data_IF_548158164533
#
_entry.id   IF_548158164533
#
_cell.length_a   1.000
_cell.length_b   1.000
_cell.length_c   1.000
_cell.angle_alpha   90.00
_cell.angle_beta   90.00
_cell.angle_gamma   90.00
#
_symmetry.space_group_name_H-M   'P 1'
#
loop_
_entity.id
_entity.type
_entity.pdbx_description
1 polymer ?
#
# COMPACT_ATOMS: atom_id res chain seq x y z
N UNK A 1 20.42 7.43 -9.61
CA UNK A 1 19.10 7.77 -9.56
C UNK A 1 18.79 7.63 -8.10
N UNK A 2 18.37 8.41 -7.40
CA UNK A 2 18.07 8.26 -5.87
C UNK A 2 16.23 7.82 -5.51
N UNK A 3 16.09 7.06 -4.67
CA UNK A 3 14.99 6.53 -4.53
C UNK A 3 13.96 7.49 -3.43
N UNK A 4 13.29 8.13 -3.94
CA UNK A 4 12.61 9.22 -2.94
C UNK A 4 11.25 8.86 -2.03
N UNK A 5 10.86 7.84 -2.67
CA UNK A 5 9.54 7.35 -2.20
C UNK A 5 8.86 5.52 -2.85
N UNK A 6 8.21 5.47 -3.02
CA UNK A 6 6.82 4.21 -3.24
C UNK A 6 5.37 5.19 -3.97
N UNK A 7 4.85 4.61 -4.60
CA UNK A 7 3.09 4.76 -5.03
C UNK A 7 2.97 2.99 -5.42
N UNK A 8 1.78 3.13 -4.57
CA UNK A 8 0.74 1.33 -5.08
C UNK A 8 -0.66 2.00 -5.85
N UNK A 9 -0.65 1.24 -6.64
CA UNK A 9 -2.19 1.28 -6.42
C UNK A 9 -3.09 1.28 -5.85
N UNK A 10 -3.99 1.90 -5.25
CA UNK A 10 -5.02 1.53 -4.49
C UNK A 10 -6.47 2.10 -4.99
N UNK A 11 -7.55 1.53 -5.14
CA UNK A 11 -8.90 1.63 -5.47
C UNK A 11 -9.53 2.78 -4.91
N UNK A 12 -10.23 3.53 -5.26
CA UNK A 12 -10.77 4.68 -4.88
C UNK A 12 -11.26 4.49 -3.82
N UNK A 13 -12.63 3.83 -3.72
CA UNK A 13 -13.42 3.11 -2.57
C UNK A 13 -12.07 3.36 -1.25
N UNK A 14 -11.21 2.75 -1.00
CA UNK A 14 -10.26 2.62 0.62
C UNK A 14 -9.59 4.02 0.39
N UNK A 15 -9.51 5.19 -0.37
CA UNK A 15 -8.53 5.83 -0.34
C UNK A 15 -9.53 6.97 0.69
N UNK A 16 -10.64 6.82 0.95
CA UNK A 16 -11.07 7.86 1.85
C UNK A 16 -10.50 7.59 3.64
N UNK A 17 -10.66 6.06 3.31
CA UNK A 17 -10.09 5.47 4.80
C UNK A 17 -8.73 6.43 4.88
N UNK A 18 -7.52 6.70 4.29
CA UNK A 18 -6.43 7.32 4.66
C UNK A 18 -6.62 8.84 4.78
N UNK A 19 -7.17 9.35 4.29
CA UNK A 19 -7.79 10.64 4.09
C UNK A 19 -9.15 11.33 5.22
N UNK A 20 -9.76 10.02 5.17
CA UNK A 20 -11.23 10.93 6.42
C UNK A 20 -11.25 10.17 7.25
N UNK A 21 -10.60 8.63 7.40
CA UNK A 21 -11.13 7.83 8.60
C UNK A 21 -9.90 7.85 9.71
N UNK A 22 -8.67 8.41 9.22
CA UNK A 22 -7.81 8.26 9.92
C UNK A 22 -6.47 7.21 9.90
N UNK A 23 -6.86 6.25 8.95
CA UNK A 23 -6.39 4.48 8.89
C UNK A 23 -4.91 5.13 8.21
N UNK A 24 -3.74 4.62 8.83
CA UNK A 24 -2.35 4.70 8.45
C UNK A 24 -1.41 3.85 8.28
N UNK A 25 -2.11 2.72 8.33
CA UNK A 25 -1.46 1.59 7.90
C UNK A 25 -1.94 0.60 6.79
N UNK A 26 -0.99 0.68 6.09
CA UNK A 26 -0.70 -0.14 4.45
C UNK A 26 -0.29 -1.16 4.69
N UNK A 27 -1.25 -2.42 4.44
CA UNK A 27 -0.75 -3.89 4.18
C UNK A 27 -1.08 -4.62 2.70
N UNK A 28 -0.19 -5.56 1.90
CA UNK A 28 -0.23 -6.18 0.65
C UNK A 28 1.27 -7.32 0.71
N UNK A 29 1.31 -8.00 -0.02
CA UNK A 29 1.95 -9.24 -0.52
C UNK A 29 3.12 -8.14 -0.83
N UNK A 30 4.29 -8.28 -0.23
CA UNK A 30 5.39 -7.79 -0.29
C UNK A 30 5.86 -8.06 -1.52
N UNK A 31 6.10 -6.76 -3.03
CA UNK A 31 6.11 -6.51 -3.94
C UNK A 31 7.43 -5.96 -3.83
N UNK A 32 7.21 -4.38 -3.90
CA UNK A 32 8.60 -3.65 -3.83
C UNK A 32 8.70 -2.77 -2.32
N UNK A 33 9.98 -3.70 -2.09
CA UNK A 33 10.00 -3.38 -0.37
C UNK A 33 11.40 -2.80 -0.20
N UNK A 34 12.27 -3.99 -0.97
CA UNK A 34 13.75 -3.90 -0.61
C UNK A 34 14.38 -2.69 -0.66
N UNK A 35 14.17 -1.45 -1.17
CA UNK A 35 14.61 0.17 -1.16
C UNK A 35 13.90 1.12 -0.64
N UNK A 36 12.73 0.64 0.32
CA UNK A 36 12.07 1.40 1.11
C UNK A 36 12.69 1.25 2.75
N UNK A 37 12.94 2.29 2.63
CA UNK A 37 13.00 2.94 4.30
C UNK A 37 12.56 4.05 5.11
N UNK A 38 12.37 3.96 6.39
CA UNK A 38 11.46 5.36 7.27
C UNK A 38 11.87 6.39 6.42
N UNK A 39 11.15 7.46 6.75
CA UNK A 39 11.15 9.38 6.26
C UNK A 39 11.02 9.08 4.67
N UNK A 40 11.30 8.34 3.86
CA UNK A 40 10.96 8.10 2.25
C UNK A 40 9.11 8.13 2.33
N UNK A 41 8.98 8.99 0.97
CA UNK A 41 7.94 9.07 0.61
C UNK A 41 6.81 7.95 -0.01
N UNK A 42 5.60 7.98 0.44
CA UNK A 42 4.10 6.91 0.51
C UNK A 42 3.71 8.10 -0.69
N UNK A 43 3.48 7.92 -1.75
CA UNK A 43 2.74 8.78 -2.50
C UNK A 43 1.29 7.88 -2.58
N UNK A 44 -0.03 8.34 -3.03
CA UNK A 44 -1.73 7.55 -3.21
C UNK A 44 -1.74 7.80 -4.11
N UNK A 45 -1.80 6.87 -5.39
CA UNK A 45 -1.90 6.03 -7.13
C UNK A 45 -3.50 5.92 -6.49
N UNK A 46 -3.99 6.36 -7.00
CA UNK A 46 -5.77 5.87 -7.39
C UNK A 46 -5.78 5.25 -8.69
N UNK A 47 -6.71 3.98 -8.63
CA UNK A 47 -6.69 3.42 -9.64
C UNK A 47 -8.18 3.39 -10.32
N UNK A 48 -8.47 2.95 -11.35
CA UNK A 48 -9.70 2.79 -12.31
C UNK A 48 -10.34 4.13 -12.35
N UNK A 49 -11.08 4.76 -11.38
CA UNK A 49 -11.82 6.05 -11.23
C UNK A 49 -10.88 7.20 -11.34
N UNK A 50 -10.69 8.52 -11.79
CA UNK A 50 -10.27 9.68 -11.71
C UNK A 50 -8.73 9.24 -11.01
N UNK A 51 -8.08 8.27 -12.66
CA UNK A 51 -6.72 8.05 -12.02
C UNK A 51 -5.58 9.01 -12.21
N UNK A 52 -4.75 9.20 -10.52
CA UNK A 52 -4.08 10.29 -10.35
C UNK A 52 -3.24 10.23 -8.91
N UNK A 53 -2.39 10.78 -8.98
CA UNK A 53 -1.53 10.70 -7.32
C UNK A 53 -2.68 11.77 -6.67
N UNK A 54 -3.04 11.47 -5.83
CA UNK A 54 -4.36 12.40 -4.75
C UNK A 54 -3.88 12.64 -3.77
N UNK A 55 -2.56 12.08 -3.02
CA UNK A 55 -1.90 12.47 -1.47
C UNK A 55 -0.65 11.79 -1.67
N UNK A 56 0.34 11.89 -0.57
CA UNK A 56 1.35 11.48 0.03
C UNK A 56 1.58 11.50 1.41
N UNK A 57 2.27 11.06 2.11
CA UNK A 57 2.30 10.32 3.45
C UNK A 57 3.82 10.27 3.48
N UNK A 58 4.47 10.11 4.66
CA UNK A 58 5.90 9.51 5.05
C UNK A 58 6.00 8.36 5.78
N UNK A 59 6.38 7.33 5.25
CA UNK A 59 7.01 6.30 5.98
C UNK A 59 7.67 6.50 7.50
N UNK A 60 6.67 5.82 8.01
CA UNK A 60 7.33 5.75 9.61
C UNK A 60 7.97 4.74 9.81
N UNK A 61 7.55 3.45 9.76
CA UNK A 61 7.84 2.29 9.58
C UNK A 61 7.53 1.34 8.68
N UNK A 62 8.63 0.17 8.18
CA UNK A 62 8.26 -0.97 7.47
C UNK A 62 8.33 -2.41 8.08
N UNK A 63 7.32 -3.64 7.76
CA UNK A 63 7.47 -4.66 8.60
C UNK A 63 7.14 -5.27 7.46
N UNK A 64 7.86 -6.82 7.80
CA UNK A 64 7.58 -7.86 6.77
C UNK A 64 6.98 -8.60 7.25
N UNK A 65 5.83 -9.36 7.37
CA UNK A 65 5.13 -10.25 8.11
C UNK A 65 4.61 -11.82 7.55
N UNK A 66 4.87 -13.02 7.94
CA UNK A 66 4.46 -14.05 7.45
C UNK A 66 2.80 -14.05 7.21
N UNK A 67 2.26 -14.00 8.39
CA UNK A 67 1.02 -14.11 8.62
C UNK A 67 0.08 -12.44 8.50
N UNK A 68 -0.62 -12.52 7.49
CA UNK A 68 -1.39 -10.95 7.22
C UNK A 68 -2.39 -10.47 8.21
N UNK A 69 -2.88 -11.83 8.96
CA UNK A 69 -4.04 -11.36 9.80
C UNK A 69 -2.98 -10.92 11.45
N UNK A 70 -1.95 -11.22 11.48
CA UNK A 70 -1.25 -10.55 12.46
C UNK A 70 -0.88 -9.03 12.49
N UNK A 71 -1.25 -8.27 11.28
CA UNK A 71 -1.30 -6.93 11.11
C UNK A 71 -2.78 -6.30 12.00
N UNK A 72 -3.32 -6.84 12.30
CA UNK A 72 -4.59 -6.36 13.39
C UNK A 72 -4.66 -6.69 15.01
N UNK A 73 -3.75 -7.67 15.07
CA UNK A 73 -3.38 -7.69 16.14
C UNK A 73 -2.46 -6.58 17.01
N UNK A 74 -1.42 -6.00 15.73
CA UNK A 74 -0.58 -5.05 16.27
C UNK A 74 -1.03 -4.01 15.97
N UNK A 75 -2.12 -3.23 15.52
CA UNK A 75 -2.38 -2.29 14.32
C UNK A 75 -4.35 -2.10 14.68
N UNK A 76 -4.66 -2.64 14.71
CA UNK A 76 -5.78 -2.78 15.29
C UNK A 76 -6.95 -2.24 14.15
N UNK A 77 -7.88 -1.49 14.32
CA UNK A 77 -8.13 -0.58 13.55
C UNK A 77 -7.81 0.50 12.64
N UNK A 78 -6.87 0.95 12.95
CA UNK A 78 -5.43 1.38 12.33
C UNK A 78 -5.21 1.08 10.60
N UNK A 79 -5.55 -0.18 10.43
CA UNK A 79 -5.04 -0.96 9.16
C UNK A 79 -6.40 -0.27 7.99
N UNK A 80 -5.88 -0.03 6.89
CA UNK A 80 -6.65 0.47 6.22
C UNK A 80 -7.87 -0.68 5.27
N UNK A 81 -7.63 -2.16 5.60
CA UNK A 81 -8.43 -2.99 5.13
C UNK A 81 -9.40 -3.20 6.42
N UNK A 82 -10.55 -4.01 6.10
CA UNK A 82 -11.20 -4.76 7.18
C UNK A 82 -10.11 -6.00 7.21
N UNK A 83 -10.56 -6.64 8.30
CA UNK A 83 -10.23 -7.78 8.25
C UNK A 83 -11.16 -9.41 7.73
N UNK A 84 -12.25 -8.89 7.25
CA UNK A 84 -12.82 -9.76 6.25
C UNK A 84 -12.39 -9.46 4.49
N UNK A 85 -12.15 -8.40 4.34
CA UNK A 85 -11.39 -7.57 3.29
C UNK A 85 -10.01 -8.33 2.85
N UNK A 86 -8.77 -8.28 4.14
CA UNK A 86 -7.84 -8.83 3.96
C UNK A 86 -8.07 -10.60 3.79
N UNK A 87 -8.80 -11.08 4.55
CA UNK A 87 -9.21 -12.47 4.19
C UNK A 87 -9.64 -12.84 2.46
N UNK A 88 -10.70 -11.61 2.26
CA UNK A 88 -11.00 -12.18 0.67
C UNK A 88 -9.68 -12.02 0.06
N UNK A 89 -8.94 -10.84 0.20
CA UNK A 89 -7.91 -10.34 -0.58
C UNK A 89 -6.43 -11.63 -0.48
N UNK A 90 -6.65 -12.20 0.63
CA UNK A 90 -5.77 -13.32 1.09
C UNK A 90 -6.23 -14.78 -0.11
N UNK A 91 -7.34 -14.94 0.05
CA UNK A 91 -8.26 -16.33 -0.50
C UNK A 91 -7.89 -16.32 -1.97
N UNK A 92 -8.20 -14.97 -2.40
CA UNK A 92 -8.29 -14.51 -3.89
C UNK A 92 -6.68 -14.62 -4.72
N UNK A 93 -5.96 -14.08 -3.83
CA UNK A 93 -3.96 -14.70 -3.95
C UNK A 93 -3.97 -16.00 -4.03
N UNK A 94 -4.80 -16.91 -3.44
CA UNK A 94 -4.21 -18.14 -3.67
C UNK A 94 -5.17 -18.85 -4.03
N UNK A 95 -6.48 -18.35 -4.80
CA UNK A 95 -7.24 -19.12 -6.06
C UNK A 95 -6.59 -18.41 -7.41
N UNK A 96 -5.89 -17.03 -7.26
CA UNK A 96 -4.84 -17.04 -8.65
C UNK A 96 -3.56 -17.15 -8.44
N UNK A 97 -3.04 -17.47 -7.50
CA UNK A 97 -1.21 -17.70 -7.79
C UNK A 97 -1.38 -18.99 -8.41
N UNK A 98 -0.07 -18.76 -9.03
CA UNK A 98 0.03 -20.50 -9.73
C UNK A 98 0.60 -21.27 -8.68
N UNK A 99 0.00 -22.70 -9.03
CA UNK A 99 0.80 -23.69 -8.17
C UNK A 99 2.22 -23.64 -7.84
N UNK A 100 2.98 -23.02 -8.16
CA UNK A 100 4.43 -23.07 -8.07
C UNK A 100 4.81 -22.15 -6.48
N UNK A 101 4.27 -21.78 -6.13
CA UNK A 101 5.31 -20.59 -5.40
C UNK A 101 4.47 -21.45 -3.91
N UNK A 102 5.05 -22.85 -3.07
CA UNK A 102 4.70 -23.15 -2.48
C UNK A 102 5.60 -22.31 -0.99
N UNK A 103 6.39 -21.33 -1.17
CA UNK A 103 6.95 -20.63 -0.06
C UNK A 103 5.66 -19.54 0.11
N UNK A 104 5.56 -19.91 1.52
CA UNK A 104 4.53 -18.26 2.65
C UNK A 104 5.04 -16.57 1.60
N UNK A 105 4.27 -16.23 0.72
CA UNK A 105 4.44 -14.51 0.40
C UNK A 105 4.72 -13.78 2.12
N UNK A 106 5.58 -13.13 1.92
CA UNK A 106 5.84 -12.50 3.13
C UNK A 106 4.46 -11.23 2.89
N UNK A 107 4.38 -10.27 3.49
CA UNK A 107 3.61 -8.88 3.76
C UNK A 107 3.77 -8.28 3.93
N UNK A 108 4.04 -6.87 3.10
CA UNK A 108 4.53 -6.02 3.57
C UNK A 108 3.45 -4.76 4.37
N UNK A 109 3.79 -4.58 5.14
CA UNK A 109 2.76 -3.83 6.16
C UNK A 109 3.62 -2.03 6.19
N UNK A 110 3.40 -1.27 5.87
CA UNK A 110 4.34 0.40 5.89
C UNK A 110 3.05 1.78 6.92
N UNK A 111 4.06 1.37 7.93
CA UNK A 111 2.80 2.59 8.78
C UNK A 111 3.29 3.63 8.49
N UNK A 112 2.10 4.74 8.10
CA UNK A 112 2.03 6.05 7.41
C UNK A 112 1.85 7.47 8.46
N UNK A 113 2.64 7.82 8.51
CA UNK A 113 2.51 9.32 9.19
C UNK A 113 2.62 10.68 8.10
N UNK A 114 2.04 11.97 8.73
CA UNK A 114 1.94 13.37 7.60
C UNK A 114 1.03 12.94 7.04
N UNK A 115 -0.05 12.13 6.17
CA UNK A 115 -1.29 11.84 5.28
C UNK A 115 -1.33 13.48 4.91
N UNK A 116 -1.55 13.44 3.68
CA UNK A 116 -1.79 14.61 3.25
C UNK A 116 -2.61 14.69 2.43
N UNK A 117 -3.75 14.85 1.69
CA UNK A 117 -4.46 14.89 0.43
C UNK A 117 -3.98 16.19 -0.75
N UNK A 118 -3.59 15.70 -1.95
CA UNK A 118 -4.04 16.75 -3.03
C UNK A 118 -5.43 17.85 -2.86
N UNK A 119 -4.94 18.93 -3.66
CA UNK A 119 -6.28 19.82 -4.21
C UNK A 119 -6.92 18.94 -5.16
N UNK A 120 -5.96 18.70 -6.04
CA UNK A 120 -6.05 18.23 -7.32
C UNK A 120 -5.25 16.60 -7.61
N UNK A 121 -6.02 15.87 -8.06
CA UNK A 121 -5.32 14.55 -8.72
C UNK A 121 -3.88 14.68 -9.99
N UNK A 122 -2.68 14.61 -9.83
CA UNK A 122 -2.28 14.66 -10.44
C UNK A 122 -1.67 13.49 -11.01
N UNK A 123 -1.84 13.45 -12.75
CA UNK A 123 -1.62 12.31 -13.32
C UNK A 123 -0.08 11.92 -13.94
N UNK A 124 0.23 10.67 -13.86
CA UNK A 124 0.64 9.98 -13.50
C UNK A 124 1.76 10.49 -14.86
N UNK A 125 2.90 10.75 -15.44
CA UNK A 125 3.74 10.63 -16.41
C UNK A 125 3.95 9.17 -16.98
N UNK A 126 4.00 8.05 -16.23
CA UNK A 126 3.83 7.06 -16.72
C UNK A 126 2.77 6.35 -16.41
N UNK A 127 2.40 4.97 -16.92
CA UNK A 127 1.30 4.27 -16.37
C UNK A 127 2.48 3.90 -14.98
N UNK A 128 1.39 3.39 -13.56
CA UNK A 128 1.59 2.45 -11.99
C UNK A 128 1.27 1.49 -12.41
N UNK A 129 1.90 0.15 -12.27
CA UNK A 129 1.94 -1.23 -12.10
C UNK A 129 1.26 -1.58 -10.79
N UNK A 130 0.51 -2.63 -11.44
CA UNK A 130 -0.25 -3.46 -9.93
C UNK A 130 0.37 -3.55 -8.76
N UNK A 131 1.76 -4.11 -9.33
CA UNK A 131 2.75 -4.26 -8.00
C UNK A 131 3.32 -2.73 -6.97
N UNK A 132 2.99 -1.89 -7.56
CA UNK A 132 3.29 -0.53 -7.37
C UNK A 132 4.68 -0.34 -7.83
N UNK A 133 5.06 1.08 -7.72
CA UNK A 133 6.76 1.60 -8.42
C UNK A 133 7.43 2.58 -7.49
N UNK A 134 9.04 2.21 -7.48
CA UNK A 134 9.71 3.25 -6.70
C UNK A 134 9.46 4.55 -7.63
N UNK A 135 9.33 5.74 -6.85
CA UNK A 135 9.39 7.11 -7.55
C UNK A 135 11.17 7.66 -6.91
N UNK A 136 11.29 8.12 -8.24
CA UNK A 136 13.17 8.36 -8.66
C UNK A 136 12.74 9.65 -8.87
N UNK A 137 14.09 10.70 -8.35
CA UNK A 137 14.68 11.81 -8.29
C UNK A 137 15.86 11.62 -8.96
#
# INVERSE_FOLDING_TARGET
>A
MKIVGVTFPIPKQFMDRFFKEDKNVFVKPATVWKELKPRMKFVFYQSREDQGFVGEAKIKEIKLIDDPMKVFEIYGNRVFLTKEELKDYVKSQERWGRKTEKKKKKWLVIELEDIRKYDKPIKPKRFVPVGGQYIRR
#
